data_IF_222000933357
#
_entry.id   IF_222000933357
#
_cell.length_a   1.000
_cell.length_b   1.000
_cell.length_c   1.000
_cell.angle_alpha   90.00
_cell.angle_beta   90.00
_cell.angle_gamma   90.00
#
_symmetry.space_group_name_H-M   'P 1'
#
loop_
_entity.id
_entity.type
_entity.pdbx_description
1 polymer ?
#
# COMPACT_ATOMS: atom_id res chain seq x y z
N UNK A 1 2.75 -24.37 -33.06
CA UNK A 1 1.44 -25.36 -32.97
C UNK A 1 1.00 -26.31 -31.78
N UNK A 2 2.47 -27.05 -31.15
CA UNK A 2 2.50 -27.61 -30.77
C UNK A 2 3.04 -26.72 -28.98
N UNK A 3 3.31 -26.30 -29.10
CA UNK A 3 3.59 -24.93 -28.11
C UNK A 3 2.13 -24.51 -27.35
N UNK A 4 1.13 -24.21 -28.88
CA UNK A 4 0.30 -23.19 -28.20
C UNK A 4 -0.96 -24.58 -28.09
N UNK A 5 -1.03 -25.91 -28.27
CA UNK A 5 -1.27 -27.11 -27.54
C UNK A 5 -0.66 -27.80 -25.96
N UNK A 6 0.30 -27.38 -26.03
CA UNK A 6 0.88 -27.80 -24.65
C UNK A 6 0.18 -26.66 -23.72
N UNK A 7 0.38 -25.50 -23.96
CA UNK A 7 0.13 -24.09 -23.09
C UNK A 7 -1.36 -24.64 -22.72
N UNK A 8 -2.05 -24.60 -23.71
CA UNK A 8 -3.85 -25.01 -23.81
C UNK A 8 -3.79 -26.19 -22.65
N UNK A 9 -3.11 -27.38 -22.64
CA UNK A 9 -3.18 -28.95 -22.12
C UNK A 9 -2.80 -28.46 -20.80
N UNK A 10 -1.91 -27.08 -20.53
CA UNK A 10 -1.33 -26.69 -19.14
C UNK A 10 -2.63 -25.76 -18.46
N UNK A 11 -3.31 -25.88 -19.02
CA UNK A 11 -4.84 -24.97 -18.40
C UNK A 11 -5.05 -25.98 -16.97
N UNK A 12 -5.26 -25.23 -15.65
CA UNK A 12 -4.83 -25.79 -14.81
C UNK A 12 -6.67 -26.70 -14.61
N UNK A 13 -6.79 -28.06 -14.12
CA UNK A 13 -7.88 -28.68 -14.54
C UNK A 13 -8.22 -28.64 -12.41
N UNK A 14 -9.24 -28.09 -12.27
CA UNK A 14 -9.42 -27.95 -10.95
C UNK A 14 -10.42 -27.00 -10.81
N UNK A 15 -11.66 -26.71 -10.26
CA UNK A 15 -12.34 -26.22 -9.73
C UNK A 15 -11.78 -24.95 -8.88
N UNK A 16 -12.10 -23.67 -9.53
CA UNK A 16 -11.73 -21.76 -8.74
C UNK A 16 -11.84 -22.15 -7.47
N UNK A 17 -13.00 -23.10 -6.81
CA UNK A 17 -13.51 -23.58 -5.10
C UNK A 17 -12.23 -24.34 -4.90
N UNK A 18 -11.78 -25.28 -5.49
CA UNK A 18 -10.66 -26.29 -5.18
C UNK A 18 -9.05 -25.57 -5.28
N UNK A 19 -8.67 -24.19 -5.84
CA UNK A 19 -7.48 -23.73 -5.74
C UNK A 19 -7.71 -22.66 -4.92
N UNK A 20 -8.95 -21.88 -4.43
CA UNK A 20 -9.00 -20.81 -3.69
C UNK A 20 -8.88 -21.73 -2.13
N UNK A 21 -9.25 -23.14 -1.91
CA UNK A 21 -9.78 -23.53 -0.47
C UNK A 21 -7.86 -24.23 -0.63
N UNK A 22 -6.74 -23.91 -1.39
CA UNK A 22 -5.83 -24.48 -1.50
C UNK A 22 -4.80 -23.53 -0.57
N UNK A 23 -4.95 -22.79 -1.26
CA UNK A 23 -4.23 -20.83 -1.25
C UNK A 23 -4.09 -20.72 0.06
N UNK A 24 -5.52 -21.29 0.77
CA UNK A 24 -5.88 -21.44 2.40
C UNK A 24 -4.63 -22.54 3.49
N UNK A 25 -3.92 -23.11 2.53
CA UNK A 25 -3.15 -24.36 3.50
C UNK A 25 -1.55 -24.24 3.92
N UNK A 26 -1.11 -24.64 4.55
CA UNK A 26 0.13 -24.75 4.58
C UNK A 26 0.84 -23.45 4.56
N UNK A 27 2.13 -23.24 3.70
CA UNK A 27 2.76 -21.94 3.72
C UNK A 27 2.08 -21.29 2.56
N UNK A 28 1.66 -21.43 1.76
CA UNK A 28 0.62 -21.07 0.71
C UNK A 28 -0.63 -19.90 2.04
N UNK A 29 -0.69 -20.33 2.39
CA UNK A 29 -2.01 -19.66 3.54
C UNK A 29 -1.04 -18.48 4.00
N UNK A 30 0.09 -18.26 4.35
CA UNK A 30 0.80 -17.05 4.95
C UNK A 30 1.18 -16.30 3.84
N UNK A 31 1.33 -16.70 2.72
CA UNK A 31 1.18 -15.63 1.56
C UNK A 31 0.03 -14.91 0.98
N UNK A 32 -1.17 -16.25 1.50
CA UNK A 32 -2.45 -15.26 1.03
C UNK A 32 -2.86 -14.19 2.16
N UNK A 33 -2.22 -14.93 3.30
CA UNK A 33 -2.88 -13.92 4.63
C UNK A 33 -2.30 -12.38 4.26
N UNK A 34 -1.19 -12.58 4.16
CA UNK A 34 -0.20 -11.60 4.01
C UNK A 34 -0.45 -10.81 2.40
N UNK A 35 -0.68 -11.02 1.43
CA UNK A 35 -0.99 -10.38 0.61
C UNK A 35 -2.70 -10.06 0.77
N UNK A 36 -4.08 -10.47 1.51
CA UNK A 36 -4.98 -10.20 1.94
C UNK A 36 -4.36 -8.75 2.97
N UNK A 37 -4.04 -8.67 3.79
CA UNK A 37 -3.62 -7.76 4.69
C UNK A 37 -2.78 -6.59 3.72
N UNK A 38 -2.01 -6.82 2.78
CA UNK A 38 -0.97 -5.98 2.27
C UNK A 38 -2.52 -5.18 1.04
N UNK A 39 -3.37 -5.58 0.57
CA UNK A 39 -4.48 -5.46 -0.09
C UNK A 39 -5.17 -3.77 0.55
N UNK A 40 -5.77 -5.04 1.77
CA UNK A 40 -6.42 -4.04 3.05
C UNK A 40 -5.62 -2.80 3.65
N UNK A 41 -4.41 -2.91 3.62
CA UNK A 41 -3.53 -1.77 4.24
C UNK A 41 -3.45 -0.67 3.02
N UNK A 42 -3.53 -0.43 1.78
CA UNK A 42 -3.79 0.02 0.98
C UNK A 42 -4.32 1.50 1.70
N UNK A 43 -5.97 1.00 1.60
CA UNK A 43 -7.03 1.36 2.24
C UNK A 43 -6.83 2.15 2.91
N UNK A 44 -6.81 1.31 4.39
CA UNK A 44 -6.90 1.69 5.61
C UNK A 44 -5.56 2.77 6.31
N UNK A 45 -5.08 2.87 5.49
CA UNK A 45 -4.08 4.32 5.60
C UNK A 45 -5.31 5.70 5.07
N UNK A 46 -5.91 5.58 5.15
CA UNK A 46 -6.90 6.97 4.51
C UNK A 46 -6.50 7.48 3.26
N UNK A 47 -5.79 7.41 2.63
CA UNK A 47 -5.77 7.83 1.33
C UNK A 47 -6.59 8.26 0.59
N UNK A 48 -7.87 7.53 0.17
CA UNK A 48 -8.79 7.31 -0.69
C UNK A 48 -9.91 8.67 0.00
N UNK A 49 -10.27 8.77 1.88
CA UNK A 49 -10.84 9.97 2.26
C UNK A 49 -9.55 10.70 2.19
N UNK A 50 -8.30 11.20 2.33
CA UNK A 50 -7.83 12.42 1.97
C UNK A 50 -8.16 12.75 0.03
N UNK A 51 -8.02 11.91 -0.20
CA UNK A 51 -8.75 12.44 -1.89
C UNK A 51 -9.92 13.15 -1.78
N UNK A 52 -10.59 12.28 -1.66
CA UNK A 52 -11.97 12.85 -1.71
C UNK A 52 -12.92 14.22 -0.78
N UNK A 53 -12.22 14.41 0.34
CA UNK A 53 -12.20 15.46 0.87
C UNK A 53 -11.22 16.63 0.87
N UNK A 54 -10.34 16.03 -0.20
CA UNK A 54 -9.34 17.48 -0.62
C UNK A 54 -9.89 18.72 -0.67
N UNK A 55 -11.13 19.10 -1.50
CA UNK A 55 -11.43 20.41 -1.58
C UNK A 55 -11.30 21.11 -0.04
N UNK A 56 -12.22 20.41 1.03
CA UNK A 56 -12.46 21.29 2.72
C UNK A 56 -11.39 20.66 3.20
N UNK A 57 -10.52 19.55 3.32
CA UNK A 57 -9.39 19.99 3.53
C UNK A 57 -8.31 21.02 3.18
N UNK A 58 -8.28 21.24 2.22
CA UNK A 58 -7.35 22.99 1.77
C UNK A 58 -8.09 24.17 1.77
N UNK A 59 -9.47 23.90 1.78
CA UNK A 59 -10.04 24.88 2.11
C UNK A 59 -9.70 25.53 3.55
N UNK A 60 -9.93 24.61 4.63
CA UNK A 60 -9.28 24.74 6.08
C UNK A 60 -7.86 25.35 6.35
N UNK A 61 -6.81 25.03 5.26
CA UNK A 61 -5.66 25.44 5.36
C UNK A 61 -5.22 26.75 4.26
N UNK A 62 -6.76 27.35 4.35
CA UNK A 62 -6.62 28.69 3.64
C UNK A 62 -6.52 29.08 2.57
N UNK A 63 -7.10 27.96 1.54
CA UNK A 63 -7.15 27.70 0.27
C UNK A 63 -8.55 28.16 -0.54
N UNK A 64 -9.17 29.42 -0.02
CA UNK A 64 -10.39 29.37 -0.32
C UNK A 64 -11.42 29.77 -1.63
N UNK A 65 -10.27 30.26 -2.39
CA UNK A 65 -10.83 30.73 -3.77
C UNK A 65 -10.82 29.25 -4.33
N UNK A 66 -12.22 29.75 -5.29
CA UNK A 66 -12.89 28.12 -6.18
C UNK A 66 -10.89 27.41 -7.46
N UNK A 67 -10.61 28.84 -7.92
CA UNK A 67 -8.90 28.30 -8.47
C UNK A 67 -8.43 27.52 -7.66
N UNK A 68 -7.86 28.04 -6.39
CA UNK A 68 -6.85 27.16 -6.02
C UNK A 68 -7.77 25.86 -5.26
N UNK A 69 -8.94 26.24 -4.84
CA UNK A 69 -9.57 24.55 -4.14
C UNK A 69 -9.54 23.32 -5.38
N UNK A 70 -9.18 23.46 -6.54
CA UNK A 70 -8.88 23.13 -7.57
C UNK A 70 -7.85 22.64 -8.17
N UNK A 71 -6.94 23.81 -7.81
CA UNK A 71 -5.68 23.82 -8.11
C UNK A 71 -4.96 22.81 -7.96
N UNK A 72 -4.73 23.29 -5.97
CA UNK A 72 -3.78 22.48 -5.27
C UNK A 72 -4.22 21.17 -5.59
N UNK A 73 -5.03 20.79 -4.96
CA UNK A 73 -5.03 19.16 -5.33
C UNK A 73 -4.34 18.65 -6.31
N UNK A 74 -4.76 19.11 -7.86
CA UNK A 74 -4.49 19.08 -9.16
C UNK A 74 -3.01 18.80 -8.91
N UNK A 75 -2.33 19.96 -8.56
CA UNK A 75 -0.80 20.10 -8.18
C UNK A 75 -0.42 18.80 -7.29
N UNK A 76 -0.88 18.59 -5.96
CA UNK A 76 -0.40 17.37 -5.83
C UNK A 76 -0.65 16.24 -6.19
N UNK A 77 -1.67 15.70 -6.69
CA UNK A 77 -1.94 14.52 -8.02
C UNK A 77 -0.50 14.66 -8.95
N UNK A 78 -0.20 15.69 -9.46
CA UNK A 78 0.62 15.58 -10.32
C UNK A 78 2.31 15.16 -9.76
N UNK A 79 2.44 15.69 -8.56
CA UNK A 79 3.67 15.58 -7.88
C UNK A 79 3.84 14.14 -7.43
N UNK A 80 2.42 13.66 -7.17
CA UNK A 80 2.26 11.98 -7.06
C UNK A 80 2.76 10.96 -8.00
N UNK A 81 2.48 11.61 -9.54
CA UNK A 81 2.76 11.46 -10.51
C UNK A 81 4.14 11.05 -10.86
N UNK A 82 4.63 12.26 -10.41
CA UNK A 82 6.56 11.82 -10.02
C UNK A 82 6.94 10.66 -8.84
N UNK A 83 6.23 11.03 -8.61
CA UNK A 83 6.69 10.00 -7.49
C UNK A 83 6.39 8.47 -7.78
N UNK A 84 5.48 7.96 -8.50
CA UNK A 84 5.34 6.86 -9.24
C UNK A 84 6.39 6.68 -9.95
N UNK A 85 6.87 7.47 -10.70
CA UNK A 85 7.88 7.35 -11.97
C UNK A 85 9.10 7.05 -11.18
N UNK A 86 9.45 7.92 -10.21
CA UNK A 86 10.81 7.77 -9.69
C UNK A 86 10.76 6.41 -8.78
N UNK A 87 9.35 6.04 -7.99
CA UNK A 87 9.34 4.62 -7.74
C UNK A 87 10.05 3.69 -8.26
N UNK A 88 8.70 3.70 -9.71
CA UNK A 88 9.31 2.92 -10.59
C UNK A 88 10.72 2.57 -11.15
N UNK A 89 11.39 3.87 -10.77
CA UNK A 89 12.67 3.88 -11.76
C UNK A 89 13.94 3.05 -10.34
N UNK A 90 13.62 3.23 -9.26
CA UNK A 90 14.41 2.94 -8.35
C UNK A 90 14.22 1.25 -7.63
N UNK A 91 12.87 0.99 -7.92
CA UNK A 91 12.52 -0.43 -7.18
C UNK A 91 13.28 -1.58 -7.61
N UNK A 92 13.90 -1.48 -8.84
CA UNK A 92 14.63 -2.62 -9.19
C UNK A 92 16.28 -2.40 -8.63
N UNK A 93 16.48 -1.57 -8.22
CA UNK A 93 18.09 -1.42 -7.57
C UNK A 93 17.75 -1.17 -5.57
N UNK A 94 16.94 -0.65 -5.50
CA UNK A 94 16.51 -0.43 -3.86
C UNK A 94 15.87 -1.66 -3.00
N UNK A 95 15.13 -2.50 -4.07
CA UNK A 95 14.18 -3.83 -3.76
C UNK A 95 12.68 -3.48 -3.56
N UNK A 96 12.00 -4.41 -3.53
CA UNK A 96 10.50 -3.84 -3.29
C UNK A 96 10.16 -3.31 -1.51
N UNK A 97 10.98 -3.96 -0.73
CA UNK A 97 10.76 -4.63 0.73
C UNK A 97 11.29 -2.62 1.15
N UNK A 98 12.23 -2.07 0.89
CA UNK A 98 12.76 -0.85 0.86
C UNK A 98 11.92 0.71 0.44
N UNK A 99 11.23 0.15 -0.73
CA UNK A 99 10.26 1.38 -1.60
C UNK A 99 9.21 1.41 -0.76
N UNK A 100 8.42 -0.02 -0.41
CA UNK A 100 7.63 0.09 0.29
C UNK A 100 7.30 0.54 1.92
N UNK A 101 8.43 0.57 3.08
CA UNK A 101 8.54 0.69 4.05
C UNK A 101 8.68 2.47 3.91
N UNK A 102 9.94 2.51 3.03
CA UNK A 102 10.23 3.94 3.02
C UNK A 102 8.95 5.11 2.26
N UNK A 103 8.14 4.40 1.42
CA UNK A 103 6.86 4.87 1.21
C UNK A 103 5.77 4.96 2.98
N UNK A 104 5.56 4.28 3.59
CA UNK A 104 4.96 4.44 4.79
C UNK A 104 5.25 5.40 5.34
N UNK A 105 6.88 5.07 5.48
CA UNK A 105 7.58 5.65 6.56
C UNK A 105 7.31 7.08 6.52
N UNK A 106 7.57 7.83 5.66
CA UNK A 106 6.89 8.96 4.63
C UNK A 106 5.48 10.02 4.94
N UNK A 107 4.53 8.70 4.88
CA UNK A 107 3.05 8.87 5.00
C UNK A 107 3.27 9.37 6.57
N UNK A 108 3.64 8.46 7.44
CA UNK A 108 3.89 8.55 9.28
C UNK A 108 4.36 10.34 9.43
N UNK A 109 5.76 9.97 9.06
CA UNK A 109 5.87 11.04 9.29
C UNK A 109 5.16 12.78 8.73
N UNK A 110 4.26 12.70 7.63
CA UNK A 110 3.70 13.55 6.70
C UNK A 110 2.33 13.59 7.35
N UNK A 111 1.55 12.71 8.20
CA UNK A 111 0.92 12.56 9.25
C UNK A 111 1.11 13.65 10.83
N UNK A 112 2.42 12.88 11.04
CA UNK A 112 2.19 13.77 12.44
C UNK A 112 2.70 15.55 11.94
N UNK A 113 3.11 15.66 10.92
CA UNK A 113 3.16 17.22 10.44
C UNK A 113 1.75 17.65 10.40
N UNK A 114 0.78 17.34 9.68
CA UNK A 114 -0.52 17.40 9.96
C UNK A 114 -0.99 17.64 10.96
N UNK A 115 -1.10 16.84 12.33
CA UNK A 115 -1.51 16.33 13.18
C UNK A 115 -1.26 17.81 14.28
N UNK A 116 0.29 18.00 14.24
CA UNK A 116 0.97 19.14 15.09
C UNK A 116 0.80 20.71 14.54
N UNK A 117 0.48 20.75 13.18
CA UNK A 117 0.59 21.81 12.46
C UNK A 117 -1.04 22.32 12.60
N UNK A 118 -1.95 21.17 12.83
CA UNK A 118 -3.36 21.58 13.05
C UNK A 118 -3.46 21.91 14.58
N UNK A 119 -3.04 21.12 15.13
CA UNK A 119 -3.18 21.48 17.17
C UNK A 119 -2.55 22.59 17.07
N UNK A 120 -1.47 23.32 16.99
CA UNK A 120 -0.72 24.13 17.26
C UNK A 120 -1.38 25.94 16.33
N UNK A 121 -2.38 25.33 15.61
CA UNK A 121 -2.80 26.54 14.30
C UNK A 121 -4.13 26.63 14.19
N UNK A 122 -4.77 25.20 13.95
CA UNK A 122 -5.92 24.63 13.32
C UNK A 122 -5.66 24.98 11.56
N UNK A 123 -4.51 25.47 10.99
CA UNK A 123 -3.92 25.62 9.89
C UNK A 123 -4.06 27.28 9.54
N UNK A 124 -4.56 28.28 11.03
CA UNK A 124 -4.61 29.51 10.54
C UNK A 124 -3.60 30.11 10.10
N UNK A 125 -3.22 31.37 9.17
CA UNK A 125 -2.31 31.67 8.50
C UNK A 125 -1.66 31.26 7.36
N UNK A 126 -0.77 31.88 6.48
CA UNK A 126 -0.26 31.56 5.31
C UNK A 126 0.79 30.41 5.54
N UNK A 127 1.56 30.60 6.81
CA UNK A 127 2.74 29.54 7.09
C UNK A 127 2.69 28.32 7.76
N UNK A 128 1.45 28.02 8.30
CA UNK A 128 0.60 27.08 8.88
C UNK A 128 -0.15 26.37 7.61
N UNK A 129 -0.79 26.78 6.32
CA UNK A 129 -1.41 26.45 5.38
C UNK A 129 -0.10 26.00 4.26
N UNK A 130 0.64 26.32 4.23
CA UNK A 130 2.15 25.94 3.69
C UNK A 130 2.56 25.04 4.11
N UNK A 131 2.72 24.66 5.57
CA UNK A 131 2.82 23.84 6.20
C UNK A 131 1.79 22.23 5.95
N UNK A 132 0.99 22.83 5.84
CA UNK A 132 -0.27 21.52 5.76
C UNK A 132 -0.26 21.09 4.37
N UNK A 133 -0.16 22.10 3.01
CA UNK A 133 -0.07 21.37 2.07
C UNK A 133 1.83 20.70 1.67
N UNK A 134 2.74 20.64 1.98
CA UNK A 134 3.47 20.32 2.07
C UNK A 134 3.33 18.78 2.84
N UNK A 135 2.54 18.63 3.77
CA UNK A 135 2.23 17.37 4.83
C UNK A 135 1.41 16.50 3.74
N UNK A 136 -0.02 17.15 3.35
CA UNK A 136 -0.42 16.83 2.07
C UNK A 136 0.09 16.10 1.24
N UNK A 137 1.26 16.76 0.30
CA UNK A 137 1.80 16.53 -0.63
C UNK A 137 3.03 14.94 -0.42
N UNK A 138 3.71 15.35 0.54
CA UNK A 138 4.34 14.30 1.62
C UNK A 138 3.39 13.03 1.69
N UNK A 139 2.66 13.00 2.33
CA UNK A 139 1.48 11.99 2.30
C UNK A 139 1.21 11.74 0.92
N UNK A 140 0.51 11.68 0.30
CA UNK A 140 -0.05 11.33 -1.13
C UNK A 140 1.03 10.75 -1.90
N UNK A 141 2.80 11.36 -2.24
CA UNK A 141 3.88 11.14 -2.86
C UNK A 141 4.25 9.77 -1.94
N UNK A 142 3.90 9.56 -0.39
CA UNK A 142 4.94 8.62 0.22
C UNK A 142 3.36 7.21 -0.21
N UNK A 143 2.46 7.95 -0.37
CA UNK A 143 1.41 6.48 -0.72
C UNK A 143 1.62 6.05 -2.31
N UNK A 144 2.02 7.09 -3.08
CA UNK A 144 2.03 6.69 -4.51
C UNK A 144 3.27 5.87 -4.86
N UNK A 145 4.91 6.34 -3.87
CA UNK A 145 5.88 5.75 -3.89
C UNK A 145 5.95 4.40 -3.34
N UNK A 146 5.37 4.16 -2.08
CA UNK A 146 5.67 2.82 -1.23
C UNK A 146 3.92 2.14 -1.77
N UNK A 147 2.47 2.10 -1.43
CA UNK A 147 1.56 1.44 -1.58
C UNK A 147 1.16 1.02 -2.90
N UNK A 148 1.61 2.53 -3.59
CA UNK A 148 0.22 2.50 -5.32
C UNK A 148 1.10 1.67 -5.95
N UNK A 149 2.23 1.87 -6.00
CA UNK A 149 3.12 1.02 -7.22
C UNK A 149 3.81 -0.64 -6.81
N UNK A 150 3.70 -0.89 -5.29
CA UNK A 150 4.59 -1.99 -5.03
C UNK A 150 3.63 -3.33 -4.45
N UNK A 151 2.08 -2.85 -4.41
CA UNK A 151 1.58 -4.02 -4.03
C UNK A 151 1.12 -4.90 -5.20
N UNK A 152 1.30 -4.36 -6.01
CA UNK A 152 0.66 -5.08 -7.42
C UNK A 152 1.69 -5.69 -7.82
N UNK A 153 3.10 -5.31 -8.03
CA UNK A 153 4.30 -5.95 -7.78
C UNK A 153 4.50 -7.51 -7.06
N UNK A 154 3.86 -6.95 -5.39
CA UNK A 154 3.60 -8.10 -4.44
C UNK A 154 2.98 -8.89 -5.31
N UNK A 155 2.09 -8.82 -5.72
CA UNK A 155 0.55 -9.30 -6.08
C UNK A 155 1.05 -10.72 -7.19
N UNK A 156 1.90 -9.79 -8.23
CA UNK A 156 2.83 -11.12 -8.92
C UNK A 156 3.57 -12.02 -8.97
N UNK A 157 4.24 -11.56 -8.26
CA UNK A 157 5.65 -12.20 -7.17
C UNK A 157 5.59 -12.72 -5.93
N UNK A 158 4.60 -12.95 -5.06
CA UNK A 158 4.52 -14.21 -4.42
C UNK A 158 3.71 -15.14 -4.14
N UNK A 159 3.01 -15.25 -5.76
CA UNK A 159 2.18 -16.51 -6.11
C UNK A 159 2.51 -17.28 -7.14
N UNK A 160 2.81 -18.73 -6.85
CA UNK A 160 3.09 -19.34 -8.33
C UNK A 160 2.37 -18.94 -9.38
N UNK A 161 2.64 -19.07 -10.66
CA UNK A 161 2.21 -18.67 -11.56
C UNK A 161 0.67 -19.26 -12.00
N UNK A 162 0.34 -21.07 -11.63
CA UNK A 162 -1.05 -21.50 -10.98
C UNK A 162 -1.96 -20.42 -10.33
N UNK A 163 -1.28 -20.15 -9.18
CA UNK A 163 -2.14 -19.23 -8.39
C UNK A 163 -2.15 -17.60 -8.05
N UNK A 164 -1.08 -16.75 -9.25
CA UNK A 164 -1.34 -15.13 -9.44
C UNK A 164 -2.16 -14.67 -9.56
N UNK A 165 -3.38 -14.86 -10.58
CA UNK A 165 -4.75 -14.53 -10.65
C UNK A 165 -5.50 -14.28 -9.44
N UNK A 166 -5.63 -15.59 -9.02
CA UNK A 166 -5.96 -15.75 -7.67
C UNK A 166 -5.83 -15.15 -6.67
N UNK A 167 -4.24 -14.87 -6.24
CA UNK A 167 -3.78 -13.98 -5.30
C UNK A 167 -4.09 -12.51 -5.78
N UNK A 168 -4.08 -11.99 -7.09
CA UNK A 168 -4.29 -10.41 -7.51
C UNK A 168 -5.70 -10.52 -7.10
N UNK A 169 -6.77 -11.30 -7.19
CA UNK A 169 -8.00 -11.19 -7.41
C UNK A 169 -8.42 -11.04 -5.83
N UNK A 170 -7.70 -11.44 -4.88
CA UNK A 170 -7.51 -11.46 -3.30
C UNK A 170 -7.45 -10.43 -2.85
N UNK A 171 -6.02 -9.84 -3.14
CA UNK A 171 -5.54 -8.63 -3.04
C UNK A 171 -6.43 -7.11 -3.82
N UNK A 172 -6.94 -7.61 -4.59
CA UNK A 172 -8.10 -6.56 -5.08
C UNK A 172 -9.66 -6.45 -4.62
N UNK A 173 -10.07 -8.03 -4.01
CA UNK A 173 -11.19 -8.11 -3.38
C UNK A 173 -10.66 -6.96 -1.88
N UNK A 174 -9.87 -7.69 -0.93
CA UNK A 174 -9.42 -6.79 -0.13
C UNK A 174 -9.50 -5.60 0.19
N UNK A 175 -8.76 -4.98 -0.91
CA UNK A 175 -8.00 -3.32 -1.12
C UNK A 175 -10.11 -2.59 -1.50
N UNK A 176 -10.81 -3.28 -2.18
CA UNK A 176 -12.50 -2.55 -2.35
C UNK A 176 -12.98 -2.57 -1.44
N UNK A 177 -13.19 -3.68 -0.51
CA UNK A 177 -13.90 -4.34 0.45
C UNK A 177 -13.22 -2.51 1.82
N UNK A 178 -11.74 -2.88 1.75
CA UNK A 178 -11.12 -1.32 2.68
C UNK A 178 -11.58 -0.14 2.33
N UNK A 179 -11.89 0.12 1.02
CA UNK A 179 -11.99 1.41 0.34
C UNK A 179 -13.42 1.39 0.80
N UNK A 180 -14.43 0.68 0.55
CA UNK A 180 -15.62 1.13 0.87
C UNK A 180 -15.79 1.37 2.35
N UNK A 181 -15.44 0.85 3.52
CA UNK A 181 -15.30 1.09 4.64
C UNK A 181 -14.54 2.00 5.12
N UNK A 182 -13.28 2.47 4.04
CA UNK A 182 -12.92 3.93 4.84
C UNK A 182 -13.64 4.93 3.88
N UNK A 183 -14.35 5.38 3.03
CA UNK A 183 -14.79 6.05 2.09
C UNK A 183 -16.00 6.40 3.10
N UNK A 184 -17.18 5.03 3.65
CA UNK A 184 -18.04 5.47 4.41
C UNK A 184 -17.88 6.33 6.00
N UNK A 185 -16.33 5.53 6.50
CA UNK A 185 -15.97 6.34 8.05
C UNK A 185 -15.70 7.53 7.88
N UNK A 186 -14.91 7.93 6.69
CA UNK A 186 -14.10 9.24 6.67
C UNK A 186 -14.38 10.49 6.74
N UNK A 187 -16.27 10.61 6.28
CA UNK A 187 -17.09 11.79 6.25
C UNK A 187 -17.14 11.60 8.19
N UNK A 188 -17.59 11.02 8.37
CA UNK A 188 -18.15 10.57 9.84
C UNK A 188 -17.05 10.79 10.79
N UNK A 189 -16.36 10.40 10.18
CA UNK A 189 -14.50 10.86 11.23
C UNK A 189 -14.12 12.15 11.51
N UNK A 190 -14.32 12.90 10.16
CA UNK A 190 -14.10 14.28 9.89
C UNK A 190 -15.00 15.30 10.67
N UNK A 191 -16.61 14.97 10.67
CA UNK A 191 -16.98 15.61 11.35
C UNK A 191 -17.55 15.32 13.00
N UNK A 192 -17.31 13.70 13.53
CA UNK A 192 -17.36 13.64 14.87
C UNK A 192 -15.67 13.88 15.37
N UNK A 193 -14.39 13.28 15.35
CA UNK A 193 -13.50 13.70 15.88
C UNK A 193 -12.40 14.75 15.28
N UNK A 194 -12.83 14.99 14.30
CA UNK A 194 -12.12 16.44 13.63
C UNK A 194 -10.85 16.08 12.55
N UNK A 195 -10.44 16.94 12.29
CA UNK A 195 -9.11 16.58 11.16
C UNK A 195 -8.02 15.91 12.00
N UNK A 196 -7.49 16.54 13.10
CA UNK A 196 -6.52 15.57 14.25
C UNK A 196 -7.07 14.35 14.37
N UNK A 197 -8.05 14.21 15.22
CA UNK A 197 -8.25 12.92 15.43
C UNK A 197 -8.45 11.91 13.81
N UNK A 198 -8.86 12.32 13.06
CA UNK A 198 -9.52 11.24 11.75
C UNK A 198 -7.94 11.20 11.61
N UNK A 199 -6.84 12.22 10.96
CA UNK A 199 -5.22 11.49 10.77
C UNK A 199 -4.74 11.07 11.75
N UNK A 200 -5.23 11.43 13.18
CA UNK A 200 -4.24 10.11 14.23
C UNK A 200 -4.60 8.68 14.12
N UNK A 201 -6.13 8.38 13.90
CA UNK A 201 -6.66 7.20 13.26
C UNK A 201 -5.75 6.58 12.06
N UNK A 202 -5.88 7.29 10.94
CA UNK A 202 -5.03 6.80 9.88
C UNK A 202 -3.21 6.69 10.40
N UNK A 203 -2.74 7.80 11.06
CA UNK A 203 -1.36 7.18 11.79
C UNK A 203 -1.46 6.24 12.77
N UNK A 204 -2.14 6.01 13.61
CA UNK A 204 -2.23 4.45 13.66
C UNK A 204 -2.77 3.26 13.21
N UNK A 205 -3.08 3.45 11.70
CA UNK A 205 -3.41 2.36 11.24
C UNK A 205 -2.08 2.34 10.46
N UNK A 206 -1.50 3.27 10.04
CA UNK A 206 -0.23 3.25 9.32
C UNK A 206 0.63 2.25 10.00
N UNK A 207 0.99 3.13 11.48
CA UNK A 207 2.17 2.49 12.20
C UNK A 207 1.91 0.86 12.25
N UNK A 208 1.27 0.52 11.95
CA UNK A 208 0.34 -0.94 12.70
C UNK A 208 0.69 -1.77 11.11
N UNK A 209 0.52 -1.10 9.89
CA UNK A 209 0.65 -1.60 8.56
C UNK A 209 2.23 -1.85 8.78
N UNK A 210 2.96 -0.59 9.02
CA UNK A 210 4.15 -0.48 8.95
C UNK A 210 5.05 -1.89 9.84
N UNK A 211 4.79 -1.69 10.56
CA UNK A 211 5.01 -3.20 11.92
C UNK A 211 4.83 -4.50 11.46
N UNK A 212 3.61 -4.42 10.70
CA UNK A 212 3.12 -5.77 9.64
C UNK A 212 4.08 -5.87 8.65
N UNK A 213 4.57 -5.01 8.26
CA UNK A 213 5.65 -4.80 7.10
C UNK A 213 6.56 -5.09 7.64
N UNK A 214 7.52 -4.69 8.41
CA UNK A 214 8.61 -4.49 8.69
C UNK A 214 8.89 -6.43 9.45
N UNK A 215 7.69 -6.87 9.31
CA UNK A 215 7.76 -8.69 10.29
C UNK A 215 7.64 -9.52 9.47
N UNK A 216 6.92 -9.47 8.13
CA UNK A 216 6.12 -9.67 6.90
C UNK A 216 6.73 -9.87 5.51
N UNK A 217 7.22 -8.78 5.07
CA UNK A 217 7.28 -8.24 3.67
C UNK A 217 8.68 -9.25 3.83
N UNK A 218 8.65 -10.12 2.48
CA UNK A 218 10.06 -10.41 2.10
C UNK A 218 10.20 -9.71 1.07
N UNK A 219 11.53 -9.36 0.80
CA UNK A 219 12.23 -9.06 -0.41
C UNK A 219 12.03 -9.84 -1.26
N UNK A 220 11.65 -9.35 -2.17
CA UNK A 220 11.45 -10.59 -3.91
C UNK A 220 12.26 -9.69 -4.39
N UNK A 221 13.03 -8.93 -4.81
CA UNK A 221 13.93 -8.53 -5.92
C UNK A 221 15.29 -9.25 -6.15
N UNK A 222 15.37 -9.68 -7.00
CA UNK A 222 16.06 -10.95 -7.11
C UNK A 222 16.28 -12.61 -7.17
N UNK A 223 14.89 -12.29 -6.67
CA UNK A 223 14.24 -14.19 -5.77
C UNK A 223 13.70 -14.97 -7.22
N UNK A 224 14.08 -16.13 -7.14
CA UNK A 224 13.41 -16.91 -7.90
C UNK A 224 11.88 -17.20 -7.06
N UNK A 225 10.72 -17.88 -7.68
CA UNK A 225 9.45 -17.84 -7.39
C UNK A 225 9.43 -19.02 -6.30
N UNK A 226 10.82 -20.37 -6.60
CA UNK A 226 10.49 -21.43 -5.63
C UNK A 226 11.45 -20.62 -4.07
N UNK A 227 12.76 -19.62 -4.06
CA UNK A 227 12.71 -19.09 -2.64
C UNK A 227 11.84 -18.49 -2.39
N UNK A 228 10.92 -17.94 -2.96
CA UNK A 228 9.89 -16.92 -2.35
C UNK A 228 8.80 -17.73 -1.43
N UNK A 229 8.60 -19.30 -2.19
CA UNK A 229 7.95 -20.33 -1.42
C UNK A 229 8.53 -20.93 -0.37
N UNK A 230 8.95 -20.99 -0.33
CA UNK A 230 10.55 -21.68 0.57
C UNK A 230 10.39 -20.21 1.70
N UNK A 231 10.53 -19.12 1.71
CA UNK A 231 10.28 -18.02 2.47
C UNK A 231 8.97 -18.45 3.35
N UNK A 232 7.65 -18.64 2.53
CA UNK A 232 6.26 -18.81 3.44
C UNK A 232 6.62 -20.14 4.37
N UNK A 233 6.88 -21.41 3.13
CA UNK A 233 6.85 -22.43 4.25
C UNK A 233 7.52 -22.31 5.26
N UNK A 234 8.80 -21.61 5.35
CA UNK A 234 9.31 -21.55 6.26
C UNK A 234 9.18 -20.41 7.63
N UNK A 235 8.05 -20.21 7.92
CA UNK A 235 7.21 -19.36 8.86
C UNK A 235 7.79 -17.91 8.40
N UNK A 236 7.61 -17.23 7.06
CA UNK A 236 8.11 -16.12 6.73
C UNK A 236 9.16 -15.51 7.68
N UNK A 237 10.33 -16.05 7.06
CA UNK A 237 11.72 -16.26 7.40
C UNK A 237 12.81 -16.83 6.46
N UNK A 238 13.52 -16.11 5.74
CA UNK A 238 14.91 -17.06 5.02
C UNK A 238 15.45 -18.12 5.24
N UNK A 239 15.35 -19.13 4.61
CA UNK A 239 16.04 -20.06 4.82
C UNK A 239 17.62 -19.73 5.38
N UNK A 240 18.08 -20.43 6.33
CA UNK A 240 20.06 -19.71 6.89
C UNK A 240 20.22 -20.87 5.14
N UNK A 241 21.57 -20.05 4.12
CA UNK A 241 21.99 -20.48 3.39
C UNK A 241 22.61 -21.52 4.32
N UNK A 242 22.26 -22.84 4.10
CA UNK A 242 22.83 -23.90 4.79
C UNK A 242 24.90 -23.93 4.15
N UNK A 243 25.18 -24.53 5.08
CA UNK A 243 26.66 -24.87 4.79
C UNK A 243 27.16 -25.88 3.53
N UNK A 244 27.56 -25.44 2.76
CA UNK A 244 28.22 -26.35 1.50
C UNK A 244 27.29 -28.05 1.79
N UNK A 245 26.87 -28.87 1.12
CA UNK A 245 26.30 -30.11 1.03
C UNK A 245 28.22 -30.78 0.87
N UNK A 246 28.76 -31.06 1.92
CA UNK A 246 29.87 -31.76 2.15
C UNK A 246 29.46 -33.50 1.38
N UNK A 247 29.46 -33.65 -0.16
CA UNK A 247 29.29 -35.07 -0.65
C UNK A 247 29.88 -34.98 -1.47
#
# INVERSE_FOLDING_TARGET
LDEIRNSLSSRPSGSVWGRLREMFHGGMARATIFAIVLGFSIQITGINATIYYAPGIYSRMGFTDTATTYLVPSLVQFLSLISVVISMLVIDKVGRRFVLITGISTMIVATIVLIVTYLASGFEGAVAGIIGLVGMSLFTMGFTFGFGSIVWVYAGEIFPARYRSLGASLVLTADLIANAITAQLGAAMLDGIGLAGTFGVYGGLLVVALLFLLRYAPETSGRSLEEIQDYWNNGARWPKADSPSMG
#
